data_IF_112571661842
#
_entry.id   IF_112571661842
#
_cell.length_a   1.000
_cell.length_b   1.000
_cell.length_c   1.000
_cell.angle_alpha   90.00
_cell.angle_beta   90.00
_cell.angle_gamma   90.00
#
_symmetry.space_group_name_H-M   'P 1'
#
loop_
_entity.id
_entity.type
_entity.pdbx_description
1 polymer ?
#
# COMPACT_ATOMS: atom_id res chain seq x y z
N UNK A 1 -41.54 16.37 7.87
CA UNK A 1 -40.58 14.96 8.00
C UNK A 1 -40.61 15.49 9.69
N UNK A 2 -40.23 14.36 10.68
CA UNK A 2 -40.07 14.65 11.91
C UNK A 2 -39.07 14.50 12.68
N UNK A 3 -38.99 15.47 13.66
CA UNK A 3 -37.93 15.31 14.47
C UNK A 3 -37.27 13.73 14.69
N UNK A 4 -37.66 13.16 14.90
CA UNK A 4 -37.10 11.64 15.28
C UNK A 4 -36.66 10.83 14.22
N UNK A 5 -37.37 11.43 13.02
CA UNK A 5 -36.73 10.65 11.96
C UNK A 5 -35.41 11.26 11.20
N UNK A 6 -35.42 13.11 11.17
CA UNK A 6 -33.57 13.72 11.04
C UNK A 6 -32.77 13.29 12.39
N UNK A 7 -33.06 13.00 13.46
CA UNK A 7 -32.36 12.39 14.51
C UNK A 7 -32.01 11.22 14.75
N UNK A 8 -32.73 10.16 13.88
CA UNK A 8 -31.90 8.73 13.44
C UNK A 8 -31.16 8.80 12.15
N UNK A 9 -31.84 10.32 11.21
CA UNK A 9 -31.27 9.55 9.79
C UNK A 9 -29.24 10.22 10.42
N UNK A 10 -29.25 11.50 11.18
CA UNK A 10 -28.04 11.83 11.78
C UNK A 10 -26.98 10.77 12.56
N UNK A 11 -27.91 10.20 13.33
CA UNK A 11 -27.07 9.01 13.91
C UNK A 11 -26.91 7.59 13.04
N UNK A 12 -27.81 7.46 12.05
CA UNK A 12 -27.10 6.65 10.52
C UNK A 12 -25.92 7.11 10.31
N UNK A 13 -26.02 8.34 9.45
CA UNK A 13 -24.95 8.90 8.88
C UNK A 13 -23.55 9.04 10.18
N UNK A 14 -23.80 9.22 10.77
CA UNK A 14 -22.33 8.97 11.32
C UNK A 14 -22.05 7.38 11.97
N UNK A 15 -23.18 6.80 11.94
CA UNK A 15 -22.31 5.20 12.14
C UNK A 15 -21.87 4.61 10.61
N UNK A 16 -22.45 4.66 9.67
CA UNK A 16 -22.15 4.63 8.34
C UNK A 16 -20.25 5.46 8.11
N UNK A 17 -20.74 6.20 8.28
CA UNK A 17 -19.03 7.14 7.67
C UNK A 17 -18.35 6.27 9.17
N UNK A 18 -18.63 5.98 10.17
CA UNK A 18 -17.46 5.33 10.92
C UNK A 18 -16.99 3.99 10.34
N UNK A 19 -17.86 3.45 10.40
CA UNK A 19 -17.79 2.09 9.81
C UNK A 19 -17.19 1.82 8.53
N UNK A 20 -17.70 2.91 7.20
CA UNK A 20 -16.41 3.08 6.36
C UNK A 20 -15.06 3.39 6.19
N UNK A 21 -15.05 4.20 7.38
CA UNK A 21 -13.86 4.88 7.82
C UNK A 21 -12.90 3.46 8.48
N UNK A 22 -13.27 2.72 8.75
CA UNK A 22 -13.23 1.53 9.85
C UNK A 22 -12.75 0.75 9.02
N UNK A 23 -13.24 0.47 7.72
CA UNK A 23 -13.13 -0.42 6.64
C UNK A 23 -11.75 0.03 6.40
N UNK A 24 -11.75 1.01 5.69
CA UNK A 24 -10.32 1.80 4.90
C UNK A 24 -9.07 2.08 6.01
N UNK A 25 -9.17 1.98 7.24
CA UNK A 25 -8.00 1.30 8.19
C UNK A 25 -7.61 0.12 8.17
N UNK A 26 -8.83 -0.59 8.26
CA UNK A 26 -8.37 -2.43 7.99
C UNK A 26 -7.74 -2.53 6.85
N UNK A 27 -7.94 -2.29 5.60
CA UNK A 27 -7.27 -2.44 3.99
C UNK A 27 -6.23 -1.43 4.38
N UNK A 28 -5.54 -0.50 4.88
CA UNK A 28 -4.65 0.24 4.89
C UNK A 28 -3.23 -0.59 5.74
N UNK A 29 -3.80 -1.11 6.79
CA UNK A 29 -3.01 -2.01 8.26
C UNK A 29 -2.99 -3.46 6.91
N UNK A 30 -3.68 -4.19 5.91
CA UNK A 30 -3.37 -4.66 5.40
C UNK A 30 -2.09 -4.55 4.15
N UNK A 31 -2.46 -3.57 3.51
CA UNK A 31 -1.80 -2.77 2.32
C UNK A 31 -0.36 -2.94 3.09
N UNK A 32 -0.04 -2.43 3.96
CA UNK A 32 1.36 -2.20 4.68
C UNK A 32 1.62 -3.61 5.41
N UNK A 33 1.00 -4.47 6.08
CA UNK A 33 1.59 -5.85 6.23
C UNK A 33 1.98 -6.45 4.97
N UNK A 34 0.88 -6.02 3.67
CA UNK A 34 1.59 -7.03 2.85
C UNK A 34 3.23 -6.18 2.19
N UNK A 35 3.56 -4.76 2.19
CA UNK A 35 4.58 -4.42 1.87
C UNK A 35 5.53 -5.11 2.77
N UNK A 36 5.49 -5.61 4.51
CA UNK A 36 6.49 -5.69 5.17
C UNK A 36 6.63 -7.34 4.67
N UNK A 37 6.05 -8.40 4.31
CA UNK A 37 5.65 -8.94 4.14
C UNK A 37 7.04 -9.77 3.06
N UNK A 38 6.27 -8.52 1.78
CA UNK A 38 6.81 -8.34 0.34
C UNK A 38 8.44 -8.55 0.83
N UNK A 39 8.74 -7.61 1.37
CA UNK A 39 9.83 -6.82 1.53
C UNK A 39 11.15 -7.54 2.30
N UNK A 40 10.24 -8.22 3.47
CA UNK A 40 11.14 -9.61 4.13
C UNK A 40 11.53 -10.89 3.14
N UNK A 41 10.27 -11.25 2.53
CA UNK A 41 10.70 -12.57 1.44
C UNK A 41 11.32 -12.15 0.12
N UNK A 42 11.41 -10.70 0.15
CA UNK A 42 12.68 -10.61 -1.18
C UNK A 42 14.02 -10.24 -0.21
N UNK A 43 14.23 -9.69 0.92
CA UNK A 43 15.60 -9.66 1.43
C UNK A 43 15.95 -11.18 2.51
N UNK A 44 15.17 -12.29 2.58
CA UNK A 44 15.19 -13.38 3.14
C UNK A 44 15.55 -14.68 2.47
N UNK A 45 14.50 -14.29 1.29
CA UNK A 45 14.45 -15.87 -0.08
C UNK A 45 14.80 -15.20 -1.18
N UNK A 46 14.24 -14.16 -1.77
CA UNK A 46 14.69 -13.60 -3.24
C UNK A 46 15.75 -13.74 -3.86
N UNK A 47 16.13 -12.45 -2.90
CA UNK A 47 17.32 -11.76 -3.03
C UNK A 47 18.77 -12.76 -3.13
N UNK A 48 18.60 -13.70 -1.80
CA UNK A 48 19.70 -14.46 -1.32
C UNK A 48 19.95 -15.68 -2.42
N UNK A 49 18.38 -15.96 -3.01
CA UNK A 49 18.53 -16.93 -4.05
C UNK A 49 18.93 -16.59 -5.44
N UNK A 50 18.65 -15.36 -5.85
CA UNK A 50 19.43 -14.51 -7.10
C UNK A 50 21.21 -14.66 -6.59
N UNK A 51 21.73 -14.09 -5.67
CA UNK A 51 23.13 -14.42 -5.44
C UNK A 51 23.63 -15.95 -5.60
N UNK A 52 23.09 -16.49 -4.58
CA UNK A 52 23.53 -17.76 -4.84
C UNK A 52 23.67 -18.41 -6.25
N UNK A 53 22.38 -18.17 -7.51
CA UNK A 53 22.48 -18.91 -8.55
C UNK A 53 23.29 -18.03 -9.23
N UNK A 54 23.77 -16.63 -9.26
CA UNK A 54 24.69 -15.62 -10.17
C UNK A 54 26.25 -16.82 -9.79
N UNK A 55 26.06 -16.88 -8.95
CA UNK A 55 27.56 -17.63 -8.33
C UNK A 55 27.57 -18.61 -8.77
N UNK A 56 26.77 -20.03 -8.92
CA UNK A 56 26.92 -20.97 -9.24
C UNK A 56 26.75 -21.10 -10.88
N UNK A 57 26.16 -20.23 -11.41
CA UNK A 57 26.29 -19.96 -12.90
C UNK A 57 27.54 -19.46 -12.90
N UNK A 58 28.26 -18.88 -12.46
CA UNK A 58 29.48 -18.09 -12.49
C UNK A 58 30.74 -18.99 -12.42
N UNK A 59 30.69 -19.87 -11.74
CA UNK A 59 31.59 -21.60 -11.46
C UNK A 59 31.37 -21.92 -12.28
N UNK A 60 29.94 -22.44 -12.74
CA UNK A 60 30.00 -23.17 -14.29
C UNK A 60 30.47 -22.54 -15.51
N UNK A 61 30.58 -21.52 -15.40
CA UNK A 61 30.89 -20.57 -16.46
C UNK A 61 32.54 -20.81 -16.79
N UNK A 62 33.57 -20.51 -15.86
CA UNK A 62 34.80 -20.81 -15.34
C UNK A 62 35.04 -22.08 -15.57
N UNK A 63 34.22 -23.42 -14.95
CA UNK A 63 34.86 -24.60 -15.35
C UNK A 63 34.55 -24.72 -16.83
N UNK A 64 33.67 -24.24 -17.91
CA UNK A 64 33.72 -24.48 -18.95
C UNK A 64 34.95 -23.99 -19.95
N UNK A 65 35.49 -22.89 -19.64
CA UNK A 65 36.50 -22.41 -19.85
C UNK A 65 37.76 -22.87 -20.02
N UNK A 66 37.82 -23.49 -18.17
CA UNK A 66 38.61 -24.62 -17.95
C UNK A 66 38.86 -25.75 -19.16
N UNK A 67 38.13 -26.43 -19.14
CA UNK A 67 37.50 -27.83 -20.13
C UNK A 67 37.75 -27.38 -21.45
N UNK A 68 37.95 -25.78 -21.64
CA UNK A 68 38.34 -25.57 -23.39
C UNK A 68 39.51 -25.27 -23.57
N UNK A 69 40.43 -25.20 -22.30
CA UNK A 69 41.62 -24.98 -22.40
C UNK A 69 41.92 -23.13 -22.49
N UNK A 70 41.16 -22.73 -22.08
CA UNK A 70 40.71 -21.32 -22.55
C UNK A 70 41.91 -21.29 -20.95
N UNK A 71 42.60 -20.16 -20.92
CA UNK A 71 43.49 -19.36 -19.42
C UNK A 71 43.15 -17.95 -19.08
N UNK A 72 42.90 -17.94 -18.25
CA UNK A 72 41.54 -16.56 -17.64
C UNK A 72 43.35 -15.99 -16.91
N UNK A 73 43.49 -15.05 -18.35
CA UNK A 73 44.54 -14.07 -18.31
C UNK A 73 43.92 -12.85 -18.36
N UNK A 74 44.17 -11.54 -17.67
CA UNK A 74 43.49 -10.42 -17.51
C UNK A 74 44.08 -9.84 -19.30
N UNK A 75 42.86 -9.34 -19.73
CA UNK A 75 42.71 -9.11 -20.70
C UNK A 75 42.62 -10.07 -22.35
N UNK A 76 42.60 -11.55 -22.04
CA UNK A 76 41.81 -12.55 -22.74
C UNK A 76 40.41 -12.89 -22.74
N UNK A 77 39.83 -13.37 -24.31
CA UNK A 77 38.68 -13.36 -24.08
C UNK A 77 37.83 -13.92 -22.93
N UNK A 78 37.80 -14.84 -22.76
CA UNK A 78 37.32 -15.56 -21.58
C UNK A 78 37.64 -14.96 -20.39
N UNK A 79 38.59 -13.84 -19.65
CA UNK A 79 38.53 -12.90 -18.83
C UNK A 79 37.52 -11.81 -19.03
N UNK A 80 37.31 -11.22 -20.47
CA UNK A 80 36.45 -10.28 -20.51
C UNK A 80 34.88 -10.89 -20.88
N UNK A 81 34.88 -11.68 -20.79
CA UNK A 81 33.05 -12.58 -20.92
C UNK A 81 32.95 -12.70 -19.73
N UNK A 82 33.92 -13.27 -18.42
CA UNK A 82 33.54 -13.29 -17.22
C UNK A 82 32.93 -11.74 -16.52
N UNK A 83 34.04 -10.92 -17.25
CA UNK A 83 33.75 -9.83 -16.29
C UNK A 83 32.44 -9.14 -16.57
N UNK A 84 31.88 -9.35 -18.01
CA UNK A 84 30.59 -8.88 -18.85
C UNK A 84 29.76 -9.53 -17.63
N UNK A 85 29.68 -10.99 -17.77
CA UNK A 85 28.61 -11.65 -16.92
C UNK A 85 28.72 -11.22 -15.33
N UNK A 86 29.79 -11.11 -14.76
CA UNK A 86 29.73 -10.20 -13.30
C UNK A 86 29.12 -9.10 -13.71
N UNK A 87 29.16 -7.94 -13.94
CA UNK A 87 28.47 -6.75 -14.46
C UNK A 87 27.07 -6.85 -14.91
N UNK A 88 26.66 -8.00 -15.85
CA UNK A 88 24.92 -7.92 -15.87
C UNK A 88 24.75 -8.38 -14.77
N UNK A 89 25.12 -9.52 -13.94
CA UNK A 89 24.38 -9.69 -12.76
C UNK A 89 24.29 -8.85 -11.97
N UNK A 90 25.30 -8.40 -11.80
CA UNK A 90 25.31 -6.92 -10.59
C UNK A 90 24.18 -5.88 -11.13
N UNK A 91 24.00 -5.77 -12.47
CA UNK A 91 22.93 -4.62 -12.92
C UNK A 91 21.70 -5.22 -12.73
N UNK A 92 21.53 -6.69 -13.24
CA UNK A 92 20.51 -7.45 -13.07
C UNK A 92 19.57 -7.30 -11.31
N UNK A 93 20.84 -7.77 -10.62
CA UNK A 93 20.05 -7.33 -8.57
C UNK A 93 20.29 -6.52 -8.49
N UNK A 94 20.68 -5.15 -9.06
CA UNK A 94 20.55 -3.59 -8.85
C UNK A 94 19.16 -3.22 -8.96
N UNK A 95 18.41 -3.56 -10.54
CA UNK A 95 17.09 -3.79 -10.89
C UNK A 95 16.23 -4.44 -9.84
N UNK A 96 16.67 -5.74 -9.76
CA UNK A 96 15.66 -6.18 -8.62
C UNK A 96 15.46 -5.69 -7.42
N UNK A 97 16.38 -5.37 -6.59
CA UNK A 97 16.96 -4.56 -5.50
C UNK A 97 16.05 -3.54 -5.51
N UNK A 98 16.06 -2.33 -6.55
CA UNK A 98 14.97 -1.11 -6.94
C UNK A 98 13.35 -1.70 -7.11
N UNK A 99 13.18 -2.49 -8.03
CA UNK A 99 11.98 -2.88 -8.08
C UNK A 99 11.51 -3.32 -7.03
N UNK A 100 11.78 -3.83 -5.61
CA UNK A 100 11.49 -4.54 -4.07
C UNK A 100 11.13 -3.24 -3.45
N UNK A 101 12.29 -2.28 -3.77
CA UNK A 101 11.72 -0.73 -3.06
C UNK A 101 10.61 -0.38 -3.57
N UNK A 102 10.68 -0.44 -4.29
CA UNK A 102 9.11 0.86 -5.35
C UNK A 102 8.33 -0.09 -5.04
N UNK A 103 7.99 -1.57 -5.59
CA UNK A 103 6.83 -2.20 -4.71
C UNK A 103 6.39 -1.97 -3.12
N UNK A 104 7.84 -1.63 -2.48
CA UNK A 104 7.38 -1.57 -1.30
C UNK A 104 6.90 -0.04 -1.14
N UNK A 105 7.03 0.81 -1.29
CA UNK A 105 7.13 1.89 -1.38
C UNK A 105 5.40 2.37 -1.90
N UNK A 106 4.94 1.86 -3.28
CA UNK A 106 3.74 1.87 -3.54
C UNK A 106 2.73 1.17 -2.71
N UNK A 107 2.63 0.22 -1.90
CA UNK A 107 1.86 -0.27 -0.65
C UNK A 107 2.08 0.95 0.14
N UNK A 108 3.30 1.19 0.43
CA UNK A 108 3.17 2.24 2.28
C UNK A 108 2.07 3.08 1.26
N UNK A 109 2.24 3.93 0.08
CA UNK A 109 1.24 4.85 -0.10
C UNK A 109 0.28 4.87 -0.45
N UNK A 110 -0.05 3.34 -1.10
CA UNK A 110 -1.68 3.02 -1.03
C UNK A 110 -2.18 2.83 0.37
N UNK A 111 -1.44 2.31 1.49
CA UNK A 111 -2.16 2.96 2.74
C UNK A 111 -1.99 4.34 3.12
N UNK A 112 -1.01 5.01 2.87
CA UNK A 112 -1.71 6.26 3.15
C UNK A 112 -2.73 6.97 2.72
N UNK A 113 -2.81 6.21 1.49
CA UNK A 113 -3.92 7.39 0.74
C UNK A 113 -5.59 6.42 0.86
N UNK A 114 -5.14 4.99 1.62
CA UNK A 114 -6.39 4.57 2.35
C UNK A 114 -6.74 5.00 4.10
N UNK A 115 -5.81 5.31 4.39
CA UNK A 115 -6.08 6.38 6.15
C UNK A 115 -6.45 7.39 6.09
N UNK A 116 -6.26 8.35 4.18
CA UNK A 116 -6.85 9.61 4.22
C UNK A 116 -8.24 9.50 3.51
N UNK A 117 -8.64 7.93 2.74
CA UNK A 117 -10.22 8.13 2.35
C UNK A 117 -11.20 7.90 4.05
N UNK A 118 -10.22 7.34 4.48
CA UNK A 118 -10.76 6.80 5.61
C UNK A 118 -11.00 8.03 6.74
N UNK A 119 -10.08 8.95 7.14
CA UNK A 119 -10.39 10.17 7.72
C UNK A 119 -11.92 10.73 6.40
N UNK A 120 -11.68 10.75 5.35
CA UNK A 120 -12.62 11.80 4.30
C UNK A 120 -14.30 11.19 5.06
N UNK A 121 -14.21 9.77 4.89
CA UNK A 121 -15.67 9.22 5.18
C UNK A 121 -16.14 9.74 6.89
N UNK A 122 -14.99 9.47 7.61
CA UNK A 122 -15.96 9.80 8.85
C UNK A 122 -15.86 11.24 9.19
N UNK A 123 -15.49 12.03 8.23
CA UNK A 123 -15.88 13.70 7.94
C UNK A 123 -16.92 13.65 7.65
N UNK A 124 -16.96 13.20 6.08
CA UNK A 124 -18.18 13.07 5.78
C UNK A 124 -19.25 12.55 6.77
N UNK A 125 -19.54 11.73 7.28
CA UNK A 125 -20.45 11.09 8.15
C UNK A 125 -20.76 12.39 9.20
N UNK A 126 -20.17 12.88 10.31
CA UNK A 126 -19.53 13.51 10.67
C UNK A 126 -20.80 15.22 10.77
N UNK A 127 -20.63 15.20 9.46
CA UNK A 127 -20.95 16.89 8.52
C UNK A 127 -22.49 16.69 8.30
N UNK A 128 -22.99 15.53 7.55
CA UNK A 128 -23.86 14.85 7.50
C UNK A 128 -24.57 14.70 8.54
N UNK A 129 -24.32 13.95 9.31
CA UNK A 129 -24.86 13.96 10.90
C UNK A 129 -25.42 15.37 11.55
N UNK A 130 -24.57 16.57 11.44
CA UNK A 130 -24.82 17.59 12.50
C UNK A 130 -25.40 18.19 11.14
N UNK A 131 -25.53 18.57 10.12
CA UNK A 131 -26.61 19.31 9.27
C UNK A 131 -28.05 18.30 9.20
N UNK A 132 -28.14 17.09 9.76
CA UNK A 132 -29.71 16.61 9.67
C UNK A 132 -29.94 16.78 11.20
N UNK A 133 -28.73 16.65 12.30
CA UNK A 133 -29.15 17.33 13.30
C UNK A 133 -29.79 18.93 13.73
N UNK A 134 -29.26 19.98 12.86
CA UNK A 134 -29.46 21.02 12.48
C UNK A 134 -31.16 21.24 11.77
N UNK A 135 -31.08 20.53 10.86
CA UNK A 135 -32.92 20.21 10.20
C UNK A 135 -33.86 19.76 11.49
N UNK A 136 -32.95 18.67 12.48
CA UNK A 136 -34.38 17.92 13.50
C UNK A 136 -34.59 19.52 14.14
N UNK A 137 -33.75 20.23 14.80
CA UNK A 137 -33.88 21.43 15.18
C UNK A 137 -35.12 22.23 14.95
N UNK A 138 -34.34 22.97 13.28
CA UNK A 138 -35.46 23.62 12.44
C UNK A 138 -36.53 23.04 12.70
N UNK A 139 -36.90 21.99 12.47
CA UNK A 139 -38.50 21.24 12.42
C UNK A 139 -39.12 21.86 13.34
N UNK A 140 -38.27 21.44 14.80
CA UNK A 140 -38.67 21.27 16.41
C UNK A 140 -39.44 22.61 16.68
N UNK A 141 -38.77 24.18 16.04
CA UNK A 141 -38.83 25.47 16.29
C UNK A 141 -40.11 25.59 15.39
N UNK A 142 -40.10 25.24 14.16
CA UNK A 142 -41.03 25.58 13.24
C UNK A 142 -42.47 24.93 13.68
N UNK A 143 -42.61 23.99 14.35
CA UNK A 143 -43.82 23.35 14.79
C UNK A 143 -43.76 24.17 16.24
N UNK A 144 -43.27 24.40 17.01
CA UNK A 144 -43.69 25.24 18.29
C UNK A 144 -44.00 26.30 18.22
N UNK A 145 -43.82 26.99 16.51
CA UNK A 145 -44.28 28.08 16.59
C UNK A 145 -46.03 28.25 16.06
N UNK A 146 -46.30 27.11 15.57
CA UNK A 146 -47.50 26.75 14.67
C UNK A 146 -48.73 26.00 16.49
N UNK A 147 -47.99 25.68 17.43
CA UNK A 147 -48.75 25.85 18.95
C UNK A 147 -48.82 26.90 19.83
N UNK A 148 -47.76 27.53 19.20
CA UNK A 148 -48.05 29.34 20.14
C UNK A 148 -48.99 29.72 19.52
N UNK A 149 -49.27 29.85 18.26
CA UNK A 149 -50.43 30.59 17.95
C UNK A 149 -51.95 30.66 18.14
N UNK A 150 -52.56 29.43 18.98
CA UNK A 150 -52.89 29.24 19.38
C UNK A 150 -53.47 29.50 21.01
N UNK A 151 -53.72 30.83 21.31
CA UNK A 151 -53.95 31.14 22.69
C UNK A 151 -54.04 32.67 22.85
#
# INVERSE_FOLDING_TARGET
MSFIGNFAAAQSAKAIGKYNSDLYYQQAQLAKKKADINLKTYNQVTRPLFVKNAKKQYSQFKVAAYNSGAEFREGDSPYLAALEFNINQATDLAILDYNAEMDNQDQINQSILLQAKGVGERFKGDLTARTETMRAFGSLLSTGQQFGMIG
#
